data_IF_898170566827
#
_entry.id   IF_898170566827
#
_cell.length_a   1.000
_cell.length_b   1.000
_cell.length_c   1.000
_cell.angle_alpha   90.00
_cell.angle_beta   90.00
_cell.angle_gamma   90.00
#
_symmetry.space_group_name_H-M   'P 1'
#
loop_
_entity.id
_entity.type
_entity.pdbx_description
1 polymer ?
#
# COMPACT_ATOMS: atom_id res chain seq x y z
N UNK A 1 6.69 -5.16 -20.87
CA UNK A 1 7.72 -5.71 -19.72
C UNK A 1 7.14 -4.56 -18.41
N UNK A 2 5.99 -5.50 -17.50
CA UNK A 2 5.52 -4.59 -16.47
C UNK A 2 6.79 -4.50 -15.60
N UNK A 3 7.19 -3.23 -15.47
CA UNK A 3 8.55 -3.03 -13.91
C UNK A 3 7.89 -2.87 -12.96
N UNK A 4 7.68 -3.95 -12.42
CA UNK A 4 7.83 -4.19 -11.12
C UNK A 4 8.56 -3.24 -10.46
N UNK A 5 7.98 -2.42 -9.20
CA UNK A 5 8.57 -1.60 -8.54
C UNK A 5 9.29 -2.63 -7.29
N UNK A 6 10.38 -2.32 -7.06
CA UNK A 6 11.32 -3.02 -5.67
C UNK A 6 10.17 -2.09 -4.65
N UNK A 7 9.72 -3.03 -3.55
CA UNK A 7 9.71 -2.40 -2.11
C UNK A 7 10.60 -0.84 -1.59
N UNK A 8 11.76 -0.64 -2.17
CA UNK A 8 12.36 0.05 -1.61
C UNK A 8 12.27 1.15 -2.43
N UNK A 9 11.80 1.33 -3.48
CA UNK A 9 11.32 2.52 -4.45
C UNK A 9 10.14 2.75 -3.82
N UNK A 10 8.97 2.12 -4.15
CA UNK A 10 7.63 2.16 -3.33
C UNK A 10 7.70 2.86 -1.92
N UNK A 11 8.32 2.91 -1.17
CA UNK A 11 8.96 3.13 0.66
C UNK A 11 9.35 4.66 0.32
N UNK A 12 10.31 4.60 -0.46
CA UNK A 12 10.78 5.90 -1.02
C UNK A 12 9.81 7.32 -1.26
N UNK A 13 9.36 7.21 -2.25
CA UNK A 13 7.76 7.97 -2.92
C UNK A 13 6.90 8.10 -2.31
N UNK A 14 6.43 7.38 -0.87
CA UNK A 14 5.87 7.34 0.40
C UNK A 14 6.53 8.59 1.19
N UNK A 15 7.78 7.97 1.12
CA UNK A 15 8.64 9.57 2.08
C UNK A 15 8.56 10.77 1.51
N UNK A 16 8.42 10.52 0.40
CA UNK A 16 9.15 12.44 -0.27
C UNK A 16 7.71 12.91 -1.23
N UNK A 17 6.08 11.74 0.00
CA UNK A 17 4.58 12.76 -0.13
C UNK A 17 4.05 12.64 -1.02
N UNK A 18 4.41 11.22 -1.90
CA UNK A 18 3.98 11.05 -3.55
C UNK A 18 2.60 9.91 -2.98
N UNK A 19 1.46 10.68 -3.69
CA UNK A 19 0.21 9.76 -3.42
C UNK A 19 0.68 8.11 -4.54
N UNK A 20 0.00 7.10 -4.34
CA UNK A 20 0.55 5.77 -4.84
C UNK A 20 -0.70 5.22 -4.92
N UNK A 21 -0.67 4.83 -6.03
CA UNK A 21 -1.77 3.91 -6.45
C UNK A 21 -0.76 2.24 -7.08
N UNK A 22 -0.96 1.34 -5.69
CA UNK A 22 -0.65 -0.39 -5.82
C UNK A 22 -1.11 -0.61 -6.58
N UNK A 23 -1.08 -1.42 -7.56
CA UNK A 23 -1.43 -2.66 -8.54
C UNK A 23 -1.39 -4.21 -8.64
N UNK A 24 0.01 -4.46 -8.51
CA UNK A 24 0.67 -5.20 -8.41
C UNK A 24 0.24 -6.27 -7.05
N UNK A 25 0.62 -7.12 -7.51
CA UNK A 25 0.67 -8.64 -5.83
C UNK A 25 1.78 -8.26 -5.02
N UNK A 26 1.36 -7.38 -4.17
CA UNK A 26 3.26 -7.63 -3.57
C UNK A 26 2.62 -8.09 -2.56
N UNK A 27 3.69 -9.15 -1.74
CA UNK A 27 3.18 -9.96 -0.02
C UNK A 27 2.67 -8.92 1.21
N UNK A 28 2.18 -9.64 1.51
CA UNK A 28 0.74 -9.13 2.44
C UNK A 28 1.71 -7.97 4.06
N UNK A 29 3.01 -8.12 4.03
CA UNK A 29 4.01 -7.80 4.61
C UNK A 29 4.60 -6.14 4.08
N UNK A 30 4.51 -6.07 3.05
CA UNK A 30 5.07 -5.03 2.14
C UNK A 30 3.59 -4.46 2.19
N UNK A 31 2.65 -4.62 2.07
CA UNK A 31 1.21 -3.62 2.05
C UNK A 31 1.23 -2.96 3.34
N UNK A 32 1.40 -3.74 4.16
CA UNK A 32 1.34 -3.21 5.62
C UNK A 32 2.05 -2.00 6.00
N UNK A 33 3.47 -2.39 5.27
CA UNK A 33 4.77 -1.54 5.90
C UNK A 33 4.46 0.06 4.83
N UNK A 34 3.79 -0.56 3.67
CA UNK A 34 3.39 0.90 2.78
C UNK A 34 2.19 1.59 3.08
N UNK A 35 1.37 0.92 3.66
CA UNK A 35 -0.21 1.35 4.16
C UNK A 35 0.27 2.19 5.65
N UNK A 36 1.60 1.55 6.31
CA UNK A 36 2.18 2.17 8.05
C UNK A 36 2.76 3.41 7.27
N UNK A 37 3.82 3.53 6.14
CA UNK A 37 4.56 4.57 5.95
C UNK A 37 3.41 6.07 5.49
N UNK A 38 2.36 5.08 4.88
CA UNK A 38 1.48 6.08 4.34
C UNK A 38 0.44 6.94 5.35
N UNK A 39 0.63 6.58 6.57
CA UNK A 39 -0.32 7.06 7.82
C UNK A 39 0.82 7.96 8.09
N UNK A 40 2.01 7.85 8.31
CA UNK A 40 2.97 8.13 9.07
C UNK A 40 3.85 9.60 8.36
N UNK A 41 3.66 9.65 6.37
CA UNK A 41 3.66 10.60 6.34
C UNK A 41 2.32 11.21 5.71
N UNK A 42 1.25 11.09 6.06
CA UNK A 42 -0.38 11.50 5.83
C UNK A 42 -0.06 11.48 4.23
N UNK A 43 0.11 10.54 3.47
CA UNK A 43 -0.20 10.59 2.01
C UNK A 43 -0.79 9.27 2.02
N UNK A 44 -2.58 10.18 1.28
CA UNK A 44 -2.89 8.62 0.16
C UNK A 44 -2.59 8.00 -0.46
N UNK A 45 -3.19 6.62 0.12
CA UNK A 45 -2.46 5.25 -0.71
C UNK A 45 -3.68 4.46 -1.16
N UNK A 46 -3.70 4.14 -2.58
CA UNK A 46 -4.67 3.42 -3.63
C UNK A 46 -3.61 1.93 -3.05
N UNK A 47 -4.28 0.83 -3.00
CA UNK A 47 -4.50 -0.65 -3.61
C UNK A 47 -5.56 -1.14 -3.95
N UNK A 48 -4.73 -1.62 -5.20
CA UNK A 48 -5.85 -2.59 -5.85
C UNK A 48 -5.85 -3.95 -5.76
N UNK A 49 -6.36 -4.61 -4.98
CA UNK A 49 -6.19 -5.97 -4.21
C UNK A 49 -7.12 -7.07 -4.98
N UNK A 50 -6.49 -6.87 -6.12
CA UNK A 50 -6.97 -8.27 -6.63
C UNK A 50 -6.51 -9.75 -6.37
N UNK A 51 -8.19 -10.30 -5.47
CA UNK A 51 -7.63 -11.68 -5.09
C UNK A 51 -7.10 -11.95 -3.83
N UNK A 52 -6.71 -10.76 -3.04
CA UNK A 52 -6.14 -10.96 -2.04
C UNK A 52 -6.88 -11.82 -0.56
N UNK A 53 -6.11 -12.49 0.23
CA UNK A 53 -6.69 -12.73 1.08
C UNK A 53 -7.34 -12.18 2.47
N UNK A 54 -8.82 -12.23 2.66
CA UNK A 54 -9.64 -10.99 3.44
C UNK A 54 -8.87 -10.79 4.83
N UNK A 55 -8.15 -12.26 5.48
CA UNK A 55 -6.89 -11.58 6.63
C UNK A 55 -6.18 -9.91 6.27
N UNK A 56 -5.56 -10.33 4.68
CA UNK A 56 -4.39 -8.91 4.74
C UNK A 56 -5.45 -7.68 4.54
N UNK A 57 -6.88 -7.83 4.03
CA UNK A 57 -7.30 -6.44 4.31
C UNK A 57 -7.69 -6.43 5.30
N UNK A 58 -8.29 -7.04 6.57
CA UNK A 58 -8.41 -6.60 7.78
C UNK A 58 -7.38 -6.05 8.38
N UNK A 59 -6.13 -6.55 8.19
CA UNK A 59 -5.01 -5.81 8.96
C UNK A 59 -4.64 -4.68 8.04
N UNK A 60 -4.88 -4.33 7.10
CA UNK A 60 -4.19 -3.54 6.18
C UNK A 60 -5.88 -2.24 6.85
N UNK A 61 -7.00 -2.04 6.97
CA UNK A 61 -8.21 -1.36 7.79
C UNK A 61 -7.74 -1.52 8.69
N UNK A 62 -7.14 -2.29 9.72
CA UNK A 62 -6.82 -2.09 11.16
C UNK A 62 -5.68 -1.53 11.11
N UNK A 63 -4.07 -1.11 10.63
CA UNK A 63 -3.50 -0.07 10.49
C UNK A 63 -4.26 1.32 10.75
N UNK A 64 -5.64 1.74 10.39
CA UNK A 64 -5.99 2.83 10.58
C UNK A 64 -5.58 4.52 9.60
N UNK A 65 -5.32 3.62 8.33
CA UNK A 65 -4.97 5.17 7.67
C UNK A 65 -6.21 5.40 7.39
N UNK A 66 -6.59 6.72 6.85
CA UNK A 66 -7.74 7.31 6.29
C UNK A 66 -7.45 7.81 5.07
N UNK A 67 -6.69 8.04 4.88
CA UNK A 67 -6.13 7.93 3.21
C UNK A 67 -5.96 6.91 2.71
N UNK A 68 -6.64 5.82 3.10
CA UNK A 68 -6.42 4.33 2.55
C UNK A 68 -7.41 4.10 1.50
N UNK A 69 -7.27 3.90 0.39
CA UNK A 69 -8.34 3.24 -0.61
C UNK A 69 -7.65 1.99 -1.05
N UNK A 70 -9.15 0.91 -0.79
CA UNK A 70 -9.55 -0.04 -1.30
C UNK A 70 -9.96 -0.26 -2.53
N UNK A 71 -9.14 -1.35 -3.90
CA UNK A 71 -10.20 -1.00 -4.88
C UNK A 71 -10.18 -2.81 -5.10
N UNK A 72 -11.50 -3.48 -5.02
CA UNK A 72 -11.29 -4.46 -4.57
C UNK A 72 -11.55 -5.66 -6.35
#
# INVERSE_FOLDING_TARGET
>A
MEMTYSSTTIKSLIKLGAKLIISEKYSSTNLKEFVSLAKLHNVPITLKINGSNTTTIKDLIKIGHPGLTLDL
#
